data_IF_582833433495
#
_entry.id   IF_582833433495
#
_cell.length_a   1.000
_cell.length_b   1.000
_cell.length_c   1.000
_cell.angle_alpha   90.00
_cell.angle_beta   90.00
_cell.angle_gamma   90.00
#
_symmetry.space_group_name_H-M   'P 1'
#
loop_
_entity.id
_entity.type
_entity.pdbx_description
1 polymer ?
#
# COMPACT_ATOMS: atom_id res chain seq x y z
N UNK A 1 -18.61 1.86 -16.46
CA UNK A 1 -18.07 0.72 -17.02
C UNK A 1 -17.50 -0.07 -16.50
N UNK A 2 -16.93 0.04 -15.41
CA UNK A 2 -16.40 -1.38 -14.33
C UNK A 2 -16.59 -0.97 -12.79
N UNK A 3 -17.72 -1.32 -12.56
CA UNK A 3 -18.34 -0.66 -11.36
C UNK A 3 -17.98 -2.04 -9.81
N UNK A 4 -17.09 -3.07 -10.55
CA UNK A 4 -16.64 -3.59 -9.48
C UNK A 4 -15.26 -3.54 -9.45
N UNK A 5 -14.45 -3.74 -10.48
CA UNK A 5 -12.70 -3.11 -10.13
C UNK A 5 -12.50 -1.78 -9.52
N UNK A 6 -13.41 -1.12 -10.00
CA UNK A 6 -13.40 0.52 -9.19
C UNK A 6 -13.86 0.43 -7.55
N UNK A 7 -14.52 -0.44 -7.25
CA UNK A 7 -15.23 -0.75 -5.86
C UNK A 7 -14.02 -1.30 -5.10
N UNK A 8 -13.03 -2.46 -6.20
CA UNK A 8 -12.04 -2.71 -5.51
C UNK A 8 -10.57 -1.73 -5.05
N UNK A 9 -10.62 -1.00 -6.13
CA UNK A 9 -9.48 -0.11 -5.93
C UNK A 9 -9.95 1.27 -4.83
N UNK A 10 -11.30 1.84 -4.76
CA UNK A 10 -11.57 2.77 -3.51
C UNK A 10 -11.77 2.55 -2.53
N UNK A 11 -11.78 1.37 -2.14
CA UNK A 11 -11.72 0.49 -1.15
C UNK A 11 -10.31 0.27 -0.30
N UNK A 12 -9.31 -0.27 -1.30
CA UNK A 12 -7.97 -0.18 -1.19
C UNK A 12 -7.59 1.40 -0.80
N UNK A 13 -7.71 2.46 -1.44
CA UNK A 13 -7.26 4.04 -1.97
C UNK A 13 -7.71 4.29 0.07
N UNK A 14 -8.84 3.71 0.18
CA UNK A 14 -9.38 4.44 1.85
C UNK A 14 -8.36 3.67 3.01
N UNK A 15 -7.29 2.88 2.76
CA UNK A 15 -6.35 2.18 3.56
C UNK A 15 -6.11 2.85 4.61
N UNK A 16 -5.99 3.12 6.08
CA UNK A 16 -5.77 3.66 6.86
C UNK A 16 -4.09 3.79 7.31
N UNK A 17 -4.15 3.08 6.60
CA UNK A 17 -2.08 2.76 6.42
C UNK A 17 -1.44 2.79 5.10
N UNK A 18 -1.10 4.18 5.27
CA UNK A 18 -0.30 4.51 3.57
C UNK A 18 0.60 5.28 3.68
N UNK A 19 1.39 5.12 2.49
CA UNK A 19 2.78 6.14 2.41
C UNK A 19 2.25 6.45 1.10
N UNK A 20 2.69 7.36 0.73
CA UNK A 20 2.29 8.53 -0.71
C UNK A 20 3.25 8.32 -1.15
N UNK A 21 3.42 8.38 -2.70
CA UNK A 21 4.73 8.61 -3.14
C UNK A 21 6.01 10.01 -2.87
N UNK A 22 6.78 9.81 -2.12
CA UNK A 22 7.87 10.44 -1.84
C UNK A 22 7.43 10.82 -0.57
N UNK A 23 6.98 10.71 0.29
CA UNK A 23 6.27 10.62 1.66
C UNK A 23 6.84 10.43 2.68
N UNK A 24 7.22 10.59 3.56
CA UNK A 24 8.03 9.75 4.97
C UNK A 24 6.75 9.64 6.15
N UNK A 25 6.39 8.45 6.28
CA UNK A 25 5.24 8.44 7.62
C UNK A 25 5.67 6.82 8.36
N UNK A 26 5.08 6.68 9.31
CA UNK A 26 5.33 5.30 10.63
C UNK A 26 7.04 5.63 10.50
N UNK A 27 7.56 6.30 10.46
CA UNK A 27 9.22 5.63 10.78
C UNK A 27 10.30 4.97 9.24
N UNK A 28 9.46 5.57 8.19
CA UNK A 28 9.77 4.79 6.78
C UNK A 28 9.58 5.74 5.66
N UNK A 29 10.68 5.80 4.77
CA UNK A 29 10.67 7.10 3.78
C UNK A 29 10.39 6.16 2.55
N UNK A 30 8.97 6.53 1.81
CA UNK A 30 8.56 5.79 0.12
C UNK A 30 9.57 6.53 -0.75
N UNK A 31 10.31 6.07 -1.12
CA UNK A 31 10.84 6.43 -2.49
C UNK A 31 10.69 6.12 -3.99
N UNK A 32 9.29 5.56 -3.73
CA UNK A 32 9.11 5.62 -4.98
C UNK A 32 7.86 6.18 -5.71
N UNK A 33 7.61 6.18 -6.94
CA UNK A 33 6.71 7.32 -7.77
C UNK A 33 5.18 6.84 -7.12
N UNK A 34 4.82 5.98 -6.31
CA UNK A 34 3.52 5.61 -6.65
C UNK A 34 3.12 5.31 -4.43
N UNK A 35 2.12 5.28 -4.57
CA UNK A 35 1.82 5.05 -2.71
C UNK A 35 2.01 3.18 -2.42
N UNK A 36 2.55 3.32 -1.23
CA UNK A 36 2.57 1.88 -0.60
C UNK A 36 1.63 2.25 0.56
N UNK A 37 0.75 0.94 0.62
CA UNK A 37 -0.23 0.39 1.72
C UNK A 37 0.19 -0.83 2.55
N UNK A 38 -0.71 -0.11 3.69
CA UNK A 38 -0.32 -1.43 4.27
C UNK A 38 -0.96 -3.20 4.44
N UNK A 39 -0.05 -3.97 4.39
CA UNK A 39 -0.02 -5.13 4.25
C UNK A 39 -1.33 -5.68 3.87
N UNK A 40 -2.76 -5.70 5.03
CA UNK A 40 -3.91 -5.94 4.87
C UNK A 40 -4.72 -5.24 4.04
N UNK A 41 -3.94 -4.31 4.02
CA UNK A 41 -4.87 -3.71 2.72
C UNK A 41 -4.37 -4.35 1.27
N UNK A 42 -3.83 -4.41 0.96
CA UNK A 42 -2.79 -5.15 -0.43
C UNK A 42 -3.87 -7.01 -0.17
N UNK A 43 -3.75 -6.95 0.86
CA UNK A 43 -3.97 -8.88 0.97
C UNK A 43 -6.14 -8.53 0.51
N UNK A 44 -6.46 -7.85 1.08
CA UNK A 44 -8.11 -7.33 1.06
C UNK A 44 -8.03 -7.33 -0.19
N UNK A 45 -7.26 -6.77 -0.47
CA UNK A 45 -7.52 -6.20 -2.75
C UNK A 45 -7.12 -7.47 -3.17
N UNK A 46 -6.38 -7.87 -3.23
CA UNK A 46 -5.77 -9.21 -4.02
C UNK A 46 -7.00 -10.39 -3.83
N UNK A 47 -7.78 -10.62 -2.80
CA UNK A 47 -9.41 -11.01 -2.71
C UNK A 47 -10.59 -10.48 -3.28
N UNK A 48 -10.58 -9.06 -3.01
CA UNK A 48 -11.41 -8.71 -3.62
C UNK A 48 -11.61 -8.52 -5.60
N UNK A 49 -10.16 -8.54 -5.59
CA UNK A 49 -10.21 -8.70 -7.22
C UNK A 49 -10.61 -10.04 -7.79
N UNK A 50 -9.66 -11.02 -7.18
CA UNK A 50 -10.15 -12.55 -7.68
C UNK A 50 -11.63 -12.94 -7.34
N UNK A 51 -12.26 -12.21 -6.70
CA UNK A 51 -13.77 -12.82 -6.13
C UNK A 51 -14.83 -12.15 -7.10
N UNK A 52 -14.36 -10.85 -7.97
CA UNK A 52 -14.68 -10.58 -9.26
C UNK A 52 -14.90 -11.69 -10.61
N UNK A 53 -13.71 -12.37 -10.77
CA UNK A 53 -13.95 -12.86 -11.36
C UNK A 53 -14.50 -12.79 -12.89
N UNK A 54 -13.29 -11.60 -13.32
CA UNK A 54 -13.49 -10.94 -14.56
C UNK A 54 -11.77 -10.56 -15.16
N UNK A 55 -12.05 -9.96 -16.27
CA UNK A 55 -10.77 -9.93 -17.40
C UNK A 55 -9.76 -8.25 -16.72
N UNK A 56 -10.62 -7.16 -16.62
CA UNK A 56 -10.10 -6.20 -15.72
C UNK A 56 -9.43 -6.32 -14.77
N UNK A 57 -10.38 -6.93 -13.55
CA UNK A 57 -10.13 -7.57 -12.35
C UNK A 57 -8.57 -8.71 -12.64
N UNK A 58 -8.22 -9.53 -13.40
CA UNK A 58 -7.73 -10.23 -13.36
C UNK A 58 -6.27 -9.12 -14.10
N UNK A 59 -6.70 -8.59 -14.81
CA UNK A 59 -5.82 -7.66 -15.62
C UNK A 59 -4.83 -6.48 -14.44
N UNK A 60 -5.81 -6.00 -13.48
CA UNK A 60 -5.29 -5.53 -12.58
C UNK A 60 -4.57 -5.77 -11.19
N UNK A 61 -4.99 -7.08 -11.00
CA UNK A 61 -4.33 -7.93 -10.28
C UNK A 61 -3.14 -8.28 -10.71
N UNK A 62 -2.73 -9.12 -11.98
CA UNK A 62 -1.23 -9.30 -12.43
C UNK A 62 -0.86 -7.81 -12.26
N UNK A 63 -0.86 -6.92 -12.93
CA UNK A 63 -0.15 -5.39 -13.06
C UNK A 63 0.08 -5.15 -11.61
N UNK A 64 -0.22 -4.97 -11.22
CA UNK A 64 -0.04 -4.81 -9.27
C UNK A 64 0.85 -5.88 -9.04
N UNK A 65 0.56 -7.27 -8.52
CA UNK A 65 0.83 -8.51 -7.77
C UNK A 65 2.28 -8.70 -8.21
N UNK A 66 1.85 -9.04 -9.73
CA UNK A 66 2.97 -9.94 -10.44
C UNK A 66 4.28 -9.26 -11.15
N UNK A 67 3.66 -7.62 -11.90
CA UNK A 67 4.53 -7.33 -12.94
C UNK A 67 4.98 -5.87 -12.25
N UNK A 68 4.36 -5.29 -11.56
CA UNK A 68 5.34 -4.02 -10.53
C UNK A 68 5.10 -4.47 -9.41
N UNK A 69 5.07 -5.93 -8.99
CA UNK A 69 5.48 -6.26 -7.48
C UNK A 69 5.10 -5.02 -6.99
N UNK A 70 4.07 -4.28 -6.32
CA UNK A 70 3.91 -3.06 -5.37
C UNK A 70 4.14 -3.88 -3.91
N UNK A 71 4.78 -3.08 -3.27
CA UNK A 71 5.57 -4.01 -1.87
C UNK A 71 5.00 -3.03 -1.49
N UNK A 72 3.99 -3.84 0.25
CA UNK A 72 3.32 -3.24 1.20
C UNK A 72 4.45 -3.16 2.28
N UNK A 73 3.68 -2.56 3.40
CA UNK A 73 4.31 -2.59 4.65
C UNK A 73 3.37 -3.05 5.84
N UNK A 74 3.85 -3.44 7.04
CA UNK A 74 3.25 -3.89 8.28
C UNK A 74 3.91 -2.87 9.24
N UNK A 75 3.09 -2.49 10.35
CA UNK A 75 2.67 -1.56 11.13
C UNK A 75 3.41 -2.15 12.56
N UNK A 76 4.37 -2.17 13.41
CA UNK A 76 4.54 -2.81 14.56
C UNK A 76 5.15 -1.98 15.69
N UNK A 77 4.55 -2.14 16.70
CA UNK A 77 4.76 -1.43 17.95
C UNK A 77 6.33 -1.79 18.60
N UNK A 78 7.65 -0.76 18.47
CA UNK A 78 8.51 -0.58 18.42
C UNK A 78 9.02 0.84 19.63
N UNK A 79 9.58 0.35 20.40
CA UNK A 79 10.54 1.67 20.69
C UNK A 79 11.26 2.11 19.62
N UNK A 80 11.02 3.73 19.73
CA UNK A 80 11.87 4.90 18.59
C UNK A 80 12.21 5.78 19.41
N UNK A 81 13.66 5.90 19.05
CA UNK A 81 14.18 7.53 18.98
C UNK A 81 13.56 8.37 18.56
N UNK A 82 12.40 9.09 19.24
CA UNK A 82 11.68 10.34 18.89
C UNK A 82 12.43 11.94 19.17
N UNK A 83 13.70 11.50 19.69
CA UNK A 83 14.48 12.93 19.97
C UNK A 83 15.93 12.69 19.57
N UNK A 84 16.57 13.35 18.60
CA UNK A 84 18.05 13.25 18.47
C UNK A 84 18.57 14.15 19.33
N UNK A 85 19.31 13.90 20.37
CA UNK A 85 20.25 15.09 21.14
C UNK A 85 21.69 14.80 20.83
N UNK A 86 21.95 15.90 19.59
CA UNK A 86 23.84 16.11 19.24
C UNK A 86 24.40 16.21 20.60
N UNK A 87 25.56 15.41 20.24
CA UNK A 87 26.67 15.66 21.82
C UNK A 87 27.86 16.56 20.92
N UNK A 88 27.62 17.64 20.00
CA UNK A 88 28.85 17.40 19.45
C UNK A 88 29.18 19.15 19.16
N UNK A 89 29.66 19.66 20.08
CA UNK A 89 29.63 21.06 20.11
C UNK A 89 30.13 22.29 18.64
#
# INVERSE_FOLDING_TARGET
LFRGPDRCCREHDRCGAQIAALQFNFGIRNYRPHTVSHCDCDAAFRRCLRALNDTISDLIGVTFFDLLEVPCFVLRRAEQCVRWHWWGG
#
